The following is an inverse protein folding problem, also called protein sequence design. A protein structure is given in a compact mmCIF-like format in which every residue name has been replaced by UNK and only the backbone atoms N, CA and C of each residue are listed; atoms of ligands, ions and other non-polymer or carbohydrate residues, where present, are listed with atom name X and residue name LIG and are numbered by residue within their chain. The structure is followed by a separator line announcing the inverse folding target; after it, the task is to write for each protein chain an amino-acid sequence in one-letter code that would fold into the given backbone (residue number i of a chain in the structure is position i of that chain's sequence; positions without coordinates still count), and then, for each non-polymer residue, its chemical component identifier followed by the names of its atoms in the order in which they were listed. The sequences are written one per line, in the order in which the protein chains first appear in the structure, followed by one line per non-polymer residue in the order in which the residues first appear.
data_IF_279444360323
#
_entry.id   IF_279444360323
#
_cell.length_a   1.000
_cell.length_b   1.000
_cell.length_c   1.000
_cell.angle_alpha   90.00
_cell.angle_beta   90.00
_cell.angle_gamma   90.00
#
_symmetry.space_group_name_H-M   'P 1'
#
loop_
_entity.id
_entity.type
_entity.pdbx_description
1 polymer ?
#
# COMPACT_ATOMS: atom_id res chain seq x y z
N UNK A 1 -3.44 27.60 -8.18
CA UNK A 1 -3.51 28.12 -9.31
C UNK A 1 -5.12 28.71 -9.45
N UNK A 2 -6.25 27.98 -8.64
CA UNK A 2 -7.41 28.05 -8.68
C UNK A 2 -7.80 29.59 -7.62
N UNK A 3 -6.93 29.97 -6.90
CA UNK A 3 -7.20 31.16 -5.92
C UNK A 3 -6.26 32.28 -6.83
N UNK A 4 -5.93 32.28 -7.76
CA UNK A 4 -5.06 33.45 -8.77
C UNK A 4 -5.83 33.75 -9.75
N UNK A 5 -6.46 32.67 -10.35
CA UNK A 5 -8.08 32.36 -11.45
C UNK A 5 -9.08 33.48 -11.12
N UNK A 6 -9.69 32.52 -9.52
CA UNK A 6 -10.61 33.36 -8.83
C UNK A 6 -10.28 34.75 -8.58
N UNK A 7 -9.26 35.30 -8.56
CA UNK A 7 -9.02 36.55 -8.20
C UNK A 7 -9.07 37.62 -9.37
N UNK A 8 -7.91 37.16 -10.58
CA UNK A 8 -8.20 37.81 -11.97
C UNK A 8 -9.70 37.56 -12.39
N UNK A 9 -10.28 36.33 -12.44
CA UNK A 9 -11.92 36.57 -12.98
C UNK A 9 -13.06 37.30 -11.75
N UNK A 10 -12.73 37.48 -10.51
CA UNK A 10 -13.26 38.28 -9.89
C UNK A 10 -12.96 40.03 -10.30
N UNK A 11 -11.51 40.42 -10.64
CA UNK A 11 -11.11 41.85 -10.87
C UNK A 11 -11.66 42.29 -12.01
N UNK A 12 -11.53 41.38 -13.44
CA UNK A 12 -12.03 41.50 -14.60
C UNK A 12 -13.68 41.65 -14.59
N UNK A 13 -14.85 40.75 -13.95
CA UNK A 13 -16.00 40.87 -14.05
C UNK A 13 -16.60 42.14 -13.58
N UNK A 14 -15.71 42.61 -12.72
CA UNK A 14 -16.34 43.84 -11.47
C UNK A 14 -16.03 45.32 -12.18
N UNK A 15 -15.05 45.16 -13.05
CA UNK A 15 -14.38 46.34 -14.27
C UNK A 15 -14.96 46.50 -15.28
N UNK A 16 -16.27 46.51 -15.34
CA UNK A 16 -16.91 46.87 -16.95
C UNK A 16 -16.17 46.40 -17.94
N UNK A 17 -17.26 45.88 -18.61
CA UNK A 17 -17.68 45.36 -20.27
C UNK A 17 -15.68 46.92 -21.39
N UNK A 18 -15.49 47.89 -20.36
CA UNK A 18 -15.11 48.52 -21.26
C UNK A 18 -13.79 49.06 -20.63
N UNK A 19 -13.12 47.76 -19.95
CA UNK A 19 -11.54 48.16 -18.96
C UNK A 19 -10.74 47.46 -20.06
N UNK A 20 -10.84 46.25 -20.06
CA UNK A 20 -9.93 45.61 -20.67
C UNK A 20 -9.35 45.58 -22.43
N UNK A 21 -8.47 45.64 -22.46
CA UNK A 21 -8.33 45.26 -24.22
C UNK A 21 -8.92 44.12 -25.00
N UNK A 22 -8.90 44.37 -25.85
CA UNK A 22 -9.79 43.06 -26.54
C UNK A 22 -8.72 41.84 -26.57
N UNK A 23 -7.01 41.94 -26.38
CA UNK A 23 -6.30 41.02 -27.02
C UNK A 23 -6.49 40.21 -25.54
N UNK A 24 -6.03 41.02 -24.30
CA UNK A 24 -5.95 40.41 -23.00
C UNK A 24 -7.41 39.95 -22.52
N UNK A 25 -8.38 39.85 -22.75
CA UNK A 25 -9.74 39.55 -22.81
C UNK A 25 -9.91 38.15 -23.80
N UNK A 26 -9.31 38.09 -25.19
CA UNK A 26 -9.16 36.99 -25.83
C UNK A 26 -8.15 36.00 -25.17
N UNK A 27 -7.01 36.15 -24.95
CA UNK A 27 -5.72 35.60 -23.99
C UNK A 27 -6.58 35.10 -22.57
N UNK A 28 -7.25 35.30 -21.72
CA UNK A 28 -8.65 35.43 -21.11
C UNK A 28 -9.23 33.87 -21.10
N UNK A 29 -10.12 33.91 -22.18
CA UNK A 29 -10.92 33.00 -22.97
C UNK A 29 -10.37 32.19 -23.13
N UNK A 30 -9.30 31.68 -23.61
CA UNK A 30 -8.50 30.90 -24.08
C UNK A 30 -7.87 30.18 -22.55
N UNK A 31 -7.61 30.80 -21.80
CA UNK A 31 -7.34 30.00 -20.14
C UNK A 31 -8.05 29.14 -19.36
N UNK A 32 -9.30 30.30 -19.95
CA UNK A 32 -10.85 29.79 -19.34
C UNK A 32 -11.00 28.25 -19.91
N UNK A 33 -10.89 28.17 -21.12
CA UNK A 33 -11.34 27.29 -22.25
C UNK A 33 -10.30 26.07 -21.79
N UNK A 34 -9.06 26.26 -21.68
CA UNK A 34 -7.73 25.12 -20.80
C UNK A 34 -8.04 24.79 -19.83
N UNK A 35 -8.48 25.37 -18.44
CA UNK A 35 -9.00 25.26 -17.07
C UNK A 35 -10.24 24.45 -17.20
N UNK A 36 -11.28 24.81 -17.90
CA UNK A 36 -12.18 23.85 -18.20
C UNK A 36 -12.21 22.38 -19.27
N UNK A 37 -11.02 22.20 -19.93
CA UNK A 37 -10.92 21.38 -20.16
C UNK A 37 -9.88 20.47 -19.47
N UNK A 38 -9.33 21.08 -18.92
CA UNK A 38 -8.48 20.11 -17.30
C UNK A 38 -9.10 19.87 -16.32
N UNK A 39 -10.34 20.62 -15.90
CA UNK A 39 -11.41 19.63 -14.84
C UNK A 39 -11.89 18.43 -15.36
N UNK A 40 -12.40 18.76 -16.85
CA UNK A 40 -13.11 17.59 -17.27
C UNK A 40 -12.38 16.01 -17.48
N UNK A 41 -10.73 16.42 -17.72
CA UNK A 41 -10.18 15.38 -17.58
C UNK A 41 -9.68 14.58 -16.22
N UNK A 42 -9.56 15.95 -15.27
CA UNK A 42 -9.57 15.37 -13.89
C UNK A 42 -10.62 14.72 -13.47
N UNK A 43 -12.00 14.89 -13.69
CA UNK A 43 -13.21 13.89 -13.37
C UNK A 43 -13.04 12.86 -14.04
N UNK A 44 -12.42 12.53 -15.68
CA UNK A 44 -12.22 11.39 -16.29
C UNK A 44 -11.21 10.33 -15.26
N UNK A 45 -9.94 10.85 -15.13
CA UNK A 45 -9.32 10.63 -14.14
C UNK A 45 -10.18 9.97 -13.10
N UNK A 46 -10.74 10.64 -12.17
CA UNK A 46 -11.03 9.95 -11.13
C UNK A 46 -12.24 8.85 -11.00
N UNK A 47 -12.55 9.26 -12.70
CA UNK A 47 -13.83 8.18 -12.53
C UNK A 47 -13.40 6.89 -13.07
N UNK A 48 -12.35 7.38 -13.79
CA UNK A 48 -11.53 5.76 -14.28
C UNK A 48 -10.95 4.77 -13.01
N UNK A 49 -10.62 5.61 -12.38
CA UNK A 49 -10.03 5.30 -11.23
C UNK A 49 -10.71 4.45 -9.78
N UNK A 50 -11.99 5.00 -9.79
CA UNK A 50 -13.16 4.34 -9.24
C UNK A 50 -13.91 3.17 -10.02
N UNK A 51 -13.57 3.53 -11.17
CA UNK A 51 -13.99 1.76 -12.12
C UNK A 51 -13.17 0.59 -12.10
N UNK A 52 -11.41 1.18 -12.16
CA UNK A 52 -10.27 -0.11 -12.06
C UNK A 52 -10.58 -0.32 -10.74
N UNK A 53 -10.95 0.52 -9.18
CA UNK A 53 -11.16 -0.13 -8.31
C UNK A 53 -12.20 -0.99 -7.77
N UNK A 54 -13.35 -0.75 -8.66
CA UNK A 54 -14.15 -1.68 -8.39
C UNK A 54 -14.08 -3.10 -9.68
N UNK A 55 -13.38 -3.19 -10.61
CA UNK A 55 -12.85 -3.76 -10.93
C UNK A 55 -12.23 -5.27 -10.38
N UNK A 56 -11.19 -4.32 -9.72
CA UNK A 56 -10.02 -5.31 -8.93
C UNK A 56 -10.71 -6.28 -7.59
N UNK A 57 -11.83 -4.93 -7.47
CA UNK A 57 -12.61 -5.35 -5.65
C UNK A 57 -13.68 -6.71 -6.82
N UNK A 58 -13.83 -7.06 -7.48
CA UNK A 58 -14.87 -7.90 -7.76
C UNK A 58 -13.79 -8.99 -8.39
N UNK A 59 -12.58 -8.88 -9.15
CA UNK A 59 -11.94 -10.06 -9.70
C UNK A 59 -11.58 -10.53 -8.00
N UNK A 60 -10.88 -9.58 -6.71
CA UNK A 60 -10.66 -10.26 -5.98
C UNK A 60 -11.91 -11.22 -4.96
N UNK A 61 -12.84 -10.36 -5.16
CA UNK A 61 -13.90 -11.42 -4.59
C UNK A 61 -14.25 -13.01 -5.51
N UNK A 62 -14.08 -12.70 -6.70
CA UNK A 62 -14.35 -13.86 -7.49
C UNK A 62 -13.04 -15.08 -7.78
N UNK A 63 -12.19 -14.77 -7.23
CA UNK A 63 -10.99 -15.50 -6.57
C UNK A 63 -9.99 -15.40 -8.36
N UNK A 64 -10.29 -14.54 -9.59
CA UNK A 64 -9.82 -14.02 -10.64
C UNK A 64 -8.63 -12.82 -10.61
N UNK A 65 -8.13 -12.82 -9.42
CA UNK A 65 -7.15 -11.79 -9.49
C UNK A 65 -5.38 -12.20 -9.95
N UNK A 66 -5.39 -13.66 -9.92
CA UNK A 66 -4.18 -14.08 -10.13
C UNK A 66 -2.88 -12.82 -10.69
N UNK A 67 -3.63 -12.69 -12.21
CA UNK A 67 -3.03 -12.08 -12.95
C UNK A 67 -2.90 -9.99 -13.23
N UNK A 68 -3.46 -9.92 -11.72
CA UNK A 68 -3.48 -8.78 -11.16
C UNK A 68 -1.86 -7.75 -10.42
N UNK A 69 -1.58 -6.97 -10.98
CA UNK A 69 -0.71 -6.48 -10.58
C UNK A 69 -0.82 -5.84 -9.62
N UNK A 70 0.30 -5.74 -8.64
CA UNK A 70 0.59 -5.20 -7.50
C UNK A 70 0.09 -3.42 -7.54
N UNK A 71 -0.60 -2.75 -7.26
CA UNK A 71 -0.38 -1.73 -7.69
C UNK A 71 -1.19 -1.14 -5.71
N UNK A 72 -1.14 0.57 -5.59
CA UNK A 72 -1.77 0.99 -4.48
C UNK A 72 -3.03 0.52 -3.86
N UNK A 73 -4.03 0.31 -5.27
CA UNK A 73 -5.71 0.23 -5.29
C UNK A 73 -5.44 -1.34 -4.93
N UNK A 74 -4.83 -2.52 -5.58
CA UNK A 74 -5.26 -3.70 -5.88
C UNK A 74 -4.36 -4.19 -4.44
N UNK A 75 -3.39 -3.82 -3.88
CA UNK A 75 -2.66 -4.36 -2.64
C UNK A 75 -4.05 -3.94 -1.40
N UNK A 76 -4.36 -2.86 -1.41
CA UNK A 76 -5.35 -2.57 -1.02
C UNK A 76 -6.73 -2.99 -0.23
N UNK A 77 -7.03 -3.35 -1.88
CA UNK A 77 -8.25 -3.97 -2.12
C UNK A 77 -7.97 -5.48 -1.86
N UNK A 78 -7.29 -5.96 -1.84
CA UNK A 78 -6.65 -7.45 -1.76
C UNK A 78 -6.41 -7.67 0.06
N UNK A 79 -5.76 -6.65 1.10
CA UNK A 79 -5.70 -6.84 2.21
C UNK A 79 -7.17 -6.36 2.79
N UNK A 80 -8.03 -6.13 2.37
CA UNK A 80 -9.30 -5.46 3.01
C UNK A 80 -10.56 -6.94 2.30
N UNK A 81 -10.13 -7.66 1.28
CA UNK A 81 -11.13 -8.28 1.01
C UNK A 81 -10.67 -9.86 0.60
N UNK A 82 -9.43 -10.05 0.74
CA UNK A 82 -8.92 -11.41 0.52
C UNK A 82 -9.36 -12.06 1.62
N UNK A 83 -9.98 -13.04 1.80
CA UNK A 83 -10.90 -14.31 2.68
C UNK A 83 -9.43 -14.73 3.60
N UNK A 84 -8.45 -15.55 3.06
CA UNK A 84 -7.21 -15.95 3.77
C UNK A 84 -6.12 -14.87 4.52
N UNK A 85 -6.10 -13.76 3.55
CA UNK A 85 -5.62 -12.47 4.07
C UNK A 85 -6.28 -11.93 5.65
N UNK A 86 -7.14 -11.76 5.25
CA UNK A 86 -8.37 -11.13 6.76
C UNK A 86 -8.34 -12.32 7.39
N UNK A 87 -8.10 -13.77 7.47
CA UNK A 87 -8.31 -14.86 8.22
C UNK A 87 -6.61 -14.79 9.11
N UNK A 88 -5.48 -14.83 8.60
CA UNK A 88 -4.50 -14.90 8.70
C UNK A 88 -4.28 -13.06 9.89
N UNK A 89 -4.88 -11.61 9.45
CA UNK A 89 -4.51 -10.75 10.23
C UNK A 89 -5.21 -11.18 11.50
N UNK A 90 -6.78 -11.78 11.67
CA UNK A 90 -7.30 -11.94 12.31
C UNK A 90 -6.74 -13.06 13.62
N UNK A 91 -5.79 -14.06 12.83
CA UNK A 91 -5.40 -14.67 14.09
C UNK A 91 -3.76 -13.98 14.77
N UNK A 92 -3.63 -13.15 13.81
CA UNK A 92 -2.24 -12.24 14.88
C UNK A 92 -2.89 -11.46 15.12
N UNK A 93 -3.59 -10.64 15.35
CA UNK A 93 -4.78 -10.26 16.38
C UNK A 93 -5.00 -10.38 17.41
N UNK A 94 -6.12 -12.01 17.46
CA UNK A 94 -5.52 -12.77 19.14
C UNK A 94 -4.59 -12.74 19.41
N UNK A 95 -3.65 -13.25 19.05
CA UNK A 95 -2.33 -13.43 19.39
C UNK A 95 -1.50 -12.67 20.03
N UNK A 96 -1.49 -11.70 19.78
CA UNK A 96 -1.44 -10.13 20.51
C UNK A 96 -2.58 -9.33 21.16
N UNK A 97 -3.69 -9.80 21.20
CA UNK A 97 -4.82 -9.37 22.04
C UNK A 97 -5.28 -8.01 21.67
N UNK A 98 -4.51 -7.56 20.73
CA UNK A 98 -4.79 -6.41 19.91
C UNK A 98 -6.26 -5.51 18.58
N UNK A 99 -6.27 -4.45 18.76
CA UNK A 99 -7.23 -4.18 17.39
C UNK A 99 -6.53 -4.35 16.55
N UNK A 100 -7.59 -4.08 15.39
CA UNK A 100 -6.90 -4.12 13.77
C UNK A 100 -7.38 -2.21 13.15
N UNK A 101 -6.47 -1.88 13.33
CA UNK A 101 -6.75 -0.18 12.27
C UNK A 101 -6.05 -0.51 11.46
N UNK A 102 -7.56 0.06 10.20
CA UNK A 102 -6.97 0.45 8.72
C UNK A 102 -6.10 1.31 8.29
N UNK A 103 -4.84 0.73 8.06
CA UNK A 103 -3.99 1.19 7.82
C UNK A 103 -3.57 1.09 6.57
N UNK A 104 -3.24 2.35 4.88
CA UNK A 104 -2.96 1.29 3.53
C UNK A 104 -1.68 0.39 3.29
N UNK A 105 -1.48 -0.28 3.39
CA UNK A 105 -0.52 -1.07 2.87
C UNK A 105 0.97 -0.96 1.66
N UNK A 106 0.54 0.37 1.32
CA UNK A 106 1.30 1.14 -0.07
C UNK A 106 2.73 0.85 0.65
N UNK A 107 3.05 0.95 1.33
CA UNK A 107 4.80 1.17 2.36
C UNK A 107 5.37 -0.22 1.86
N UNK A 108 4.23 -1.45 1.71
CA UNK A 108 4.65 -2.91 1.09
C UNK A 108 4.70 -3.21 -0.09
N UNK A 109 4.60 -2.24 -1.11
CA UNK A 109 4.82 -2.26 -2.37
C UNK A 109 6.21 -2.49 -2.46
N UNK A 110 7.25 -1.97 -2.46
CA UNK A 110 9.00 -1.75 -2.71
C UNK A 110 9.45 -3.30 -1.77
N UNK A 111 8.59 -3.36 -0.91
CA UNK A 111 8.94 -4.80 -0.09
C UNK A 111 8.74 -6.09 -0.86
N UNK A 112 7.14 -6.24 -1.48
CA UNK A 112 6.88 -6.97 -2.56
C UNK A 112 7.65 -7.16 -3.32
N UNK A 113 7.99 -6.39 -4.39
CA UNK A 113 8.77 -6.35 -5.48
C UNK A 113 10.16 -6.41 -5.46
N UNK A 114 11.03 -6.07 -4.14
CA UNK A 114 12.12 -7.20 -3.61
C UNK A 114 11.89 -8.43 -3.72
N UNK A 115 10.91 -8.71 -3.50
CA UNK A 115 10.57 -10.67 -3.31
C UNK A 115 10.58 -10.85 -4.30
N UNK A 116 10.75 -10.30 -5.48
CA UNK A 116 9.88 -10.63 -7.00
C UNK A 116 8.47 -11.07 -6.98
N UNK A 117 7.71 -9.98 -6.26
CA UNK A 117 6.38 -10.42 -6.24
C UNK A 117 5.52 -9.49 -7.00
N UNK A 118 5.29 -9.72 -8.23
CA UNK A 118 4.75 -8.41 -9.11
C UNK A 118 2.85 -8.77 -9.21
N UNK A 119 2.31 -9.47 -8.69
CA UNK A 119 0.53 -9.64 -9.33
C UNK A 119 0.12 -9.92 -7.84
N UNK A 120 -1.17 -10.08 -7.96
CA UNK A 120 -1.67 -10.70 -6.58
C UNK A 120 -1.54 -12.59 -6.76
N UNK A 121 -1.34 -12.97 -7.71
CA UNK A 121 -0.91 -14.12 -7.95
C UNK A 121 0.17 -15.30 -7.14
N UNK A 122 1.19 -13.93 -6.88
CA UNK A 122 2.29 -14.24 -6.20
C UNK A 122 2.05 -13.92 -4.82
N UNK A 123 1.48 -13.28 -4.51
CA UNK A 123 1.01 -12.59 -3.36
C UNK A 123 0.15 -14.07 -2.16
N UNK A 124 -0.63 -14.33 -3.48
CA UNK A 124 -1.75 -15.56 -2.79
C UNK A 124 -0.85 -16.50 -2.71
N UNK A 125 0.45 -17.16 -3.49
CA UNK A 125 0.72 -17.95 -3.54
C UNK A 125 2.06 -18.19 -2.08
N UNK A 126 2.06 -16.68 -2.24
CA UNK A 126 3.37 -16.61 -0.83
C UNK A 126 2.39 -16.53 0.28
N UNK A 127 1.06 -15.86 0.29
CA UNK A 127 0.41 -16.56 1.39
C UNK A 127 -0.01 -17.47 2.11
N UNK A 128 0.18 -19.02 0.77
CA UNK A 128 -0.29 -19.98 1.01
C UNK A 128 0.74 -20.89 1.38
N UNK A 129 2.22 -20.43 0.83
CA UNK A 129 3.20 -21.05 1.55
C UNK A 129 3.85 -20.68 3.14
N UNK A 130 3.42 -19.55 3.47
CA UNK A 130 4.60 -19.19 4.44
C UNK A 130 3.23 -18.74 5.80
N UNK A 131 2.13 -18.81 5.50
CA UNK A 131 0.78 -18.82 6.11
C UNK A 131 1.74 -19.43 8.17
N UNK A 132 2.13 -20.67 7.80
CA UNK A 132 1.97 -21.17 9.02
C UNK A 132 3.21 -21.06 9.50
N UNK A 133 4.44 -20.10 8.62
CA UNK A 133 5.52 -19.80 9.53
C UNK A 133 5.57 -18.16 10.10
N UNK A 134 4.77 -17.20 9.11
CA UNK A 134 4.04 -16.23 10.28
C UNK A 134 3.53 -15.99 10.76
N UNK A 135 2.51 -16.76 11.78
CA UNK A 135 1.73 -17.39 12.69
C UNK A 135 2.75 -17.58 13.70
N UNK A 136 3.72 -18.54 13.32
CA UNK A 136 4.74 -19.12 14.45
C UNK A 136 5.65 -17.74 14.74
N UNK A 137 5.97 -16.73 13.63
CA UNK A 137 6.96 -15.74 14.09
C UNK A 137 6.20 -15.23 14.28
N UNK A 138 4.98 -13.97 14.56
CA UNK A 138 4.01 -13.68 15.03
C UNK A 138 3.79 -14.17 16.55
N UNK A 139 3.90 -15.40 17.12
CA UNK A 139 3.58 -15.68 18.54
C UNK A 139 4.83 -15.64 19.25
N UNK A 140 6.19 -15.88 18.40
CA UNK A 140 7.50 -15.29 19.20
C UNK A 140 7.72 -13.86 19.21
N UNK A 141 7.21 -13.05 18.26
CA UNK A 141 7.46 -11.58 18.42
C UNK A 141 5.97 -10.80 19.41
N UNK A 142 5.20 -10.94 19.54
CA UNK A 142 3.93 -10.53 19.64
C UNK A 142 2.99 -11.13 20.75
N UNK A 143 3.67 -12.21 21.18
CA UNK A 143 2.75 -12.71 22.51
C UNK A 143 2.91 -11.97 23.61
N UNK A 144 3.77 -11.67 24.00
CA UNK A 144 4.08 -10.71 25.55
C UNK A 144 4.58 -9.79 24.61
N UNK A 145 4.02 -8.79 23.63
CA UNK A 145 4.08 -7.37 23.84
C UNK A 145 2.44 -6.57 24.23
N UNK A 146 2.76 -5.50 24.74
CA UNK A 146 1.57 -4.98 25.46
C UNK A 146 1.13 -3.96 23.90
N UNK A 147 -0.04 -4.10 23.16
CA UNK A 147 0.07 -3.46 21.85
C UNK A 147 -1.54 -3.40 21.72
N UNK A 148 -2.31 -2.36 22.15
CA UNK A 148 -3.56 -1.81 22.26
C UNK A 148 -3.76 -2.26 20.19
N UNK A 149 -3.22 -1.36 19.64
CA UNK A 149 -3.58 -1.21 18.24
C UNK A 149 -2.72 -1.80 17.24
N UNK A 150 -3.16 -2.62 16.05
CA UNK A 150 -2.11 -3.34 15.34
C UNK A 150 -2.48 -2.60 13.65
N UNK A 151 -1.68 -2.33 12.97
CA UNK A 151 -2.37 -2.24 11.36
C UNK A 151 -2.92 -3.17 10.28
N UNK A 152 -3.33 -2.87 10.04
CA UNK A 152 -3.92 -4.11 9.04
C UNK A 152 -3.06 -4.65 7.68
N UNK A 153 -1.99 -4.01 7.97
CA UNK A 153 -0.53 -4.55 6.95
C UNK A 153 0.31 -5.21 7.54
N UNK A 154 -0.36 -5.85 8.94
CA UNK A 154 0.48 -6.52 9.76
C UNK A 154 0.52 -7.66 9.16
N UNK A 155 -0.26 -8.45 8.19
CA UNK A 155 -0.34 -10.05 7.61
C UNK A 155 0.62 -9.91 6.73
N UNK A 156 0.96 -8.66 6.51
CA UNK A 156 2.01 -8.77 4.98
C UNK A 156 2.92 -8.80 5.55
N UNK A 157 3.49 -7.90 7.04
CA UNK A 157 4.80 -7.77 7.48
C UNK A 157 5.43 -9.66 7.87
N UNK A 158 4.53 -10.45 8.73
CA UNK A 158 4.78 -11.28 9.00
C UNK A 158 5.31 -12.55 7.80
N UNK A 159 4.37 -12.42 6.67
CA UNK A 159 4.41 -12.74 5.44
C UNK A 159 6.01 -12.57 4.95
N UNK A 160 6.18 -11.45 4.61
CA UNK A 160 7.21 -10.65 3.91
C UNK A 160 8.65 -11.65 5.02
N UNK A 161 8.34 -11.62 6.16
CA UNK A 161 9.43 -12.25 7.38
C UNK A 161 9.70 -13.64 6.50
N UNK A 162 8.43 -14.38 6.56
CA UNK A 162 8.88 -15.62 6.66
C UNK A 162 9.33 -15.90 5.27
N UNK A 163 8.74 -15.35 4.32
CA UNK A 163 9.07 -15.59 2.77
C UNK A 163 10.88 -15.47 2.66
N UNK A 164 11.21 -14.36 3.19
CA UNK A 164 12.88 -14.02 3.51
C UNK A 164 13.50 -15.48 4.40
N UNK A 165 12.66 -15.84 5.38
CA UNK A 165 13.33 -17.27 5.86
C UNK A 165 13.47 -18.47 5.10
N UNK A 166 11.79 -18.62 4.46
CA UNK A 166 11.94 -19.61 3.69
C UNK A 166 12.55 -20.08 2.57
N UNK A 167 12.77 -18.66 1.80
CA UNK A 167 13.45 -18.86 1.00
C UNK A 167 14.89 -19.02 1.47
N UNK A 168 15.42 -19.12 2.79
CA UNK A 168 16.65 -18.75 3.09
C UNK A 168 17.58 -17.86 2.40
N UNK A 169 16.93 -16.45 2.58
CA UNK A 169 17.86 -15.03 2.16
C UNK A 169 19.15 -15.34 3.14
N UNK A 170 20.17 -14.88 2.66
CA UNK A 170 21.38 -14.19 3.61
C UNK A 170 21.37 -12.79 4.11
N UNK A 171 22.03 -12.97 4.98
CA UNK A 171 21.40 -11.81 6.81
C UNK A 171 22.09 -10.40 5.35
N UNK A 172 22.48 -10.35 4.94
CA UNK A 172 23.08 -9.13 4.17
C UNK A 172 21.62 -8.48 3.41
N UNK A 173 20.75 -10.06 2.52
CA UNK A 173 19.61 -9.21 1.50
C UNK A 173 18.41 -9.35 2.67
N UNK A 174 18.82 -9.97 4.30
CA UNK A 174 17.29 -9.81 5.05
C UNK A 174 17.76 -8.06 5.51
N UNK A 175 19.16 -7.84 5.27
CA UNK A 175 19.53 -6.30 5.66
C UNK A 175 18.80 -5.14 4.29
N UNK A 176 19.32 -5.70 3.88
CA UNK A 176 18.29 -4.83 2.09
C UNK A 176 17.43 -4.69 2.44
N UNK A 177 16.81 -5.72 2.44
CA UNK A 177 15.26 -5.71 2.54
C UNK A 177 14.54 -4.95 3.43
N UNK A 178 14.73 -5.17 4.62
CA UNK A 178 14.24 -4.46 6.13
C UNK A 178 14.80 -2.72 6.14
N UNK A 179 15.85 -2.69 5.05
CA UNK A 179 16.20 -1.11 5.41
C UNK A 179 14.97 -0.34 4.45
N UNK A 180 14.72 -1.13 3.77
CA UNK A 180 12.99 -0.54 2.79
C UNK A 180 12.12 -0.37 4.00
N UNK A 181 11.97 -0.55 5.03
CA UNK A 181 11.25 0.63 6.07
C UNK A 181 11.71 1.20 6.92
N UNK A 182 12.52 0.70 7.60
CA UNK A 182 13.15 1.52 8.77
C UNK A 182 14.58 2.35 8.53
N UNK A 183 14.86 2.60 7.27
CA UNK A 183 15.40 3.78 6.64
C UNK A 183 16.97 3.50 7.10
N UNK A 184 17.66 2.59 8.15
CA UNK A 184 18.63 3.38 8.51
C UNK A 184 19.70 1.55 8.42
N UNK A 185 20.68 1.15 8.32
CA UNK A 185 21.07 0.38 7.92
C UNK A 185 21.45 -0.81 9.63
N UNK A 186 21.86 0.55 10.72
CA UNK A 186 22.13 -0.20 11.50
C UNK A 186 20.96 -0.91 12.16
N UNK A 187 20.04 -0.22 12.13
CA UNK A 187 18.46 -0.71 12.97
C UNK A 187 17.92 -1.96 11.98
N UNK A 188 18.12 -1.89 10.54
CA UNK A 188 18.73 -3.30 9.53
C UNK A 188 18.94 -4.24 9.83
N UNK A 189 20.18 -4.23 10.53
CA UNK A 189 21.06 -5.06 10.78
C UNK A 189 20.93 -5.87 11.92
N UNK A 190 20.47 -5.23 12.88
CA UNK A 190 19.80 -5.33 13.69
C UNK A 190 18.91 -6.12 13.95
N UNK A 191 17.78 -6.00 13.52
CA UNK A 191 16.46 -6.54 12.88
C UNK A 191 16.98 -7.96 12.56
N UNK A 192 17.82 -7.82 11.53
CA UNK A 192 17.74 -9.04 10.43
C UNK A 192 18.10 -9.79 11.51
N UNK A 193 19.54 -9.73 12.62
CA UNK A 193 20.09 -10.35 13.32
C UNK A 193 18.91 -11.21 14.86
N UNK A 194 18.05 -10.40 14.41
CA UNK A 194 16.80 -10.66 15.55
C UNK A 194 15.98 -11.74 14.77
N UNK A 195 15.97 -11.45 13.44
CA UNK A 195 14.73 -12.15 12.60
C UNK A 195 14.99 -13.61 12.74
N UNK A 196 16.77 -13.66 12.27
CA UNK A 196 17.13 -14.84 11.93
C UNK A 196 17.37 -15.60 13.49
N UNK A 197 17.68 -15.12 14.32
CA UNK A 197 17.40 -15.79 16.22
C UNK A 197 15.94 -16.69 16.51
N UNK A 198 15.23 -15.68 15.89
CA UNK A 198 13.87 -15.86 16.27
C UNK A 198 13.37 -17.03 15.13
N UNK A 199 13.57 -17.14 14.38
CA UNK A 199 13.62 -18.44 12.95
C UNK A 199 14.46 -19.95 13.93
N UNK A 200 15.26 -19.70 14.49
CA UNK A 200 15.90 -20.74 14.53
C UNK A 200 15.42 -21.41 15.82
N UNK A 201 14.58 -20.55 16.71
CA UNK A 201 13.73 -21.07 17.49
C UNK A 201 12.33 -21.73 17.13
N UNK A 202 12.00 -21.09 16.26
CA UNK A 202 10.39 -21.68 15.80
C UNK A 202 10.84 -23.02 14.54
N UNK A 203 12.30 -23.13 14.45
CA UNK A 203 12.65 -24.04 13.45
C UNK A 203 12.54 -25.46 14.20
N UNK A 204 13.17 -25.39 15.14
CA UNK A 204 13.62 -26.66 16.60
C UNK A 204 12.03 -26.73 17.52
N UNK A 205 10.97 -26.41 16.82
CA UNK A 205 9.56 -26.54 16.79
C UNK A 205 8.99 -27.15 15.57
N UNK A 206 9.42 -27.53 14.99
CA UNK A 206 8.90 -28.77 13.59
C UNK A 206 9.71 -30.04 13.80
#
# INVERSE_FOLDING_TARGET
MQHTWAAINHDLGYKSEFGVPRSVAREFSRIAGLLEIADDEFVRVRDNMKAYTEEIRQKIIDNKADDVHIDMISLNEYVKRNVKMQELISEIAKISNAEISDIDPESYIVQLKFLGKETLGDLQNMLEENRELALKLTEKALANADLDILSSSVGLRFLCRAELLNKNYSIERITEFLKLSMGTTEKAQRQAKHLLRTYEKVKGEF
#
